data_IF_047860413685
#
_entry.id   IF_047860413685
#
_cell.length_a   1.000
_cell.length_b   1.000
_cell.length_c   1.000
_cell.angle_alpha   90.00
_cell.angle_beta   90.00
_cell.angle_gamma   90.00
#
_symmetry.space_group_name_H-M   'P 1'
#
loop_
_entity.id
_entity.type
_entity.pdbx_description
1 polymer ?
#
# COMPACT_ATOMS: atom_id res chain seq x y z
N UNK A 1 7.47 -6.50 -0.27
CA UNK A 1 6.36 -5.90 0.27
C UNK A 1 5.42 -7.00 1.34
N UNK A 2 4.41 -6.38 2.54
CA UNK A 2 4.04 -6.52 3.74
C UNK A 2 2.55 -6.44 4.42
N UNK A 3 1.94 -7.59 4.63
CA UNK A 3 0.70 -7.84 4.47
C UNK A 3 0.41 -7.37 6.38
N UNK A 4 -0.22 -6.17 6.65
CA UNK A 4 -0.18 -5.52 7.74
C UNK A 4 -1.24 -6.59 8.96
N UNK A 5 -1.01 -6.56 10.01
CA UNK A 5 -1.36 -6.82 10.90
C UNK A 5 -2.65 -5.94 11.61
N UNK A 6 -3.82 -6.62 12.22
CA UNK A 6 -5.18 -6.36 12.64
C UNK A 6 -5.22 -5.06 13.20
N UNK A 7 -4.05 -5.00 13.96
CA UNK A 7 -4.17 -3.58 15.24
C UNK A 7 -2.76 -2.91 14.26
N UNK A 8 -2.31 -2.94 12.83
CA UNK A 8 -2.15 -2.13 11.99
C UNK A 8 -2.28 -1.24 11.15
N UNK A 9 -3.55 -2.05 10.52
CA UNK A 9 -4.67 -1.86 9.59
C UNK A 9 -5.64 -1.05 10.09
N UNK A 10 -6.48 -1.79 11.50
CA UNK A 10 -7.24 -0.95 11.94
C UNK A 10 -8.53 -0.74 10.93
N UNK A 11 -9.31 -1.66 10.26
CA UNK A 11 -10.40 -1.67 9.63
C UNK A 11 -10.18 -1.15 8.35
N UNK A 12 -8.50 -0.62 7.98
CA UNK A 12 -8.01 -0.13 6.62
C UNK A 12 -8.40 -0.92 5.66
N UNK A 13 -8.28 -0.73 4.08
CA UNK A 13 -8.38 -1.42 2.94
C UNK A 13 -7.51 -1.05 1.86
N UNK A 14 -5.71 -0.40 2.82
CA UNK A 14 -5.42 0.59 1.83
C UNK A 14 -3.71 -0.34 1.36
N UNK A 15 -3.41 0.39 0.25
CA UNK A 15 -2.10 0.03 -0.06
C UNK A 15 -0.88 1.60 0.25
N UNK A 16 -0.21 1.03 0.95
CA UNK A 16 0.84 2.19 1.97
C UNK A 16 2.24 2.30 1.13
N UNK A 17 2.19 3.01 0.18
CA UNK A 17 3.47 3.22 -0.73
C UNK A 17 4.27 3.72 -0.40
N UNK A 18 5.54 3.40 0.17
CA UNK A 18 6.85 4.33 0.35
C UNK A 18 7.71 4.23 -1.13
N UNK A 19 8.18 5.07 -1.46
CA UNK A 19 9.37 5.45 -2.09
C UNK A 19 10.45 6.20 -1.64
N UNK A 20 11.37 5.59 -2.01
CA UNK A 20 12.94 5.91 -1.04
C UNK A 20 14.03 5.62 -1.74
N UNK A 21 15.12 6.80 -1.95
CA UNK A 21 16.16 6.34 -2.34
C UNK A 21 17.33 5.38 -1.05
N UNK A 22 18.79 5.45 -1.48
CA UNK A 22 19.48 4.19 -1.34
C UNK A 22 19.81 4.78 0.46
N UNK A 23 19.48 6.00 0.70
CA UNK A 23 19.79 6.73 2.13
C UNK A 23 18.74 6.74 3.17
N UNK A 24 16.97 6.21 1.91
CA UNK A 24 16.07 5.90 2.98
C UNK A 24 14.81 7.11 2.85
N UNK A 25 15.55 8.05 2.32
CA UNK A 25 14.84 9.83 1.59
C UNK A 25 13.24 9.08 0.99
N UNK A 26 12.49 10.00 1.20
CA UNK A 26 11.36 10.03 -0.04
C UNK A 26 11.85 10.69 -0.53
N UNK A 27 11.68 10.23 -2.21
CA UNK A 27 11.70 10.58 -3.36
C UNK A 27 10.35 11.35 -3.42
N UNK A 28 9.71 12.52 -3.58
CA UNK A 28 8.52 12.62 -4.13
C UNK A 28 8.26 13.20 -5.35
N UNK A 29 7.09 13.42 -6.01
CA UNK A 29 6.84 13.55 -7.30
C UNK A 29 6.69 12.49 -7.94
N UNK A 30 7.12 11.22 -7.27
CA UNK A 30 7.18 9.97 -8.50
C UNK A 30 5.44 9.12 -8.41
N UNK A 31 5.52 9.00 -9.00
CA UNK A 31 3.77 8.63 -9.86
C UNK A 31 4.17 6.74 -10.02
N UNK A 32 3.13 5.97 -9.06
CA UNK A 32 2.86 4.62 -8.85
C UNK A 32 1.61 4.50 -9.96
N UNK A 33 1.96 3.60 -10.80
CA UNK A 33 1.39 2.75 -11.17
C UNK A 33 0.53 1.50 -10.66
N UNK A 34 -1.06 1.78 -10.79
CA UNK A 34 -1.72 0.77 -10.10
C UNK A 34 -2.52 0.17 -10.58
N UNK A 35 -2.52 -0.86 -11.04
CA UNK A 35 -3.62 -2.08 -11.86
C UNK A 35 -4.41 -2.59 -11.09
N UNK A 36 -5.65 -2.96 -11.89
CA UNK A 36 -6.46 -4.24 -10.97
C UNK A 36 -7.59 -4.45 -12.20
N UNK A 37 -8.31 -5.65 -12.19
CA UNK A 37 -9.26 -6.60 -12.94
C UNK A 37 -10.36 -5.38 -14.14
N UNK A 38 -10.29 -4.71 -13.36
CA UNK A 38 -11.51 -3.25 -13.88
C UNK A 38 -11.25 -1.83 -13.89
N UNK A 39 -9.51 -1.46 -14.24
CA UNK A 39 -8.90 -0.46 -14.40
C UNK A 39 -7.81 0.16 -13.87
N UNK A 40 -7.05 1.10 -13.92
CA UNK A 40 -5.92 1.30 -14.00
C UNK A 40 -5.89 2.76 -12.92
N UNK A 41 -4.69 3.19 -12.81
CA UNK A 41 -4.61 4.55 -12.35
C UNK A 41 -3.19 4.78 -11.49
N UNK A 42 -3.00 6.60 -11.65
CA UNK A 42 -1.21 6.93 -11.08
C UNK A 42 -1.67 7.26 -9.32
N UNK A 43 -1.21 7.38 -8.84
CA UNK A 43 -0.61 7.63 -7.42
C UNK A 43 0.61 8.16 -7.48
N UNK A 44 0.64 9.65 -7.24
CA UNK A 44 2.40 10.27 -6.68
C UNK A 44 3.02 10.54 -5.72
N UNK A 45 3.52 10.66 -4.83
CA UNK A 45 4.42 10.85 -3.79
C UNK A 45 4.40 11.98 -3.59
N UNK A 46 4.13 12.51 -2.30
CA UNK A 46 4.47 14.09 -1.88
C UNK A 46 3.77 15.11 -1.65
N UNK A 47 2.26 14.36 -1.56
CA UNK A 47 1.57 15.15 -1.14
C UNK A 47 0.85 14.72 0.20
N UNK A 48 1.14 14.17 1.33
CA UNK A 48 1.25 13.88 2.51
C UNK A 48 2.41 14.12 3.44
N UNK A 49 2.90 15.36 3.30
CA UNK A 49 4.34 15.63 3.59
C UNK A 49 4.47 15.39 5.16
N UNK A 50 3.08 15.43 5.99
CA UNK A 50 2.89 14.92 7.51
C UNK A 50 3.28 13.58 7.84
N UNK A 51 3.68 12.54 6.73
CA UNK A 51 3.59 11.23 6.86
C UNK A 51 5.23 10.79 6.53
N UNK A 52 5.28 11.52 5.19
CA UNK A 52 7.06 10.69 4.28
C UNK A 52 6.83 11.68 2.86
N UNK A 53 7.96 12.38 2.40
CA UNK A 53 7.98 12.99 1.10
C UNK A 53 8.00 12.05 -0.01
N UNK A 54 8.35 11.07 0.18
CA UNK A 54 8.19 9.67 -0.79
C UNK A 54 7.18 9.11 -0.64
N UNK A 55 5.81 9.36 0.21
CA UNK A 55 4.52 8.43 0.51
C UNK A 55 3.43 9.00 -0.63
N UNK A 56 2.48 7.68 -0.43
CA UNK A 56 1.24 7.96 -0.81
C UNK A 56 0.62 6.57 -0.51
N UNK A 57 -0.42 6.28 -0.39
CA UNK A 57 -1.71 5.65 -0.36
C UNK A 57 -2.74 5.54 -1.15
N UNK A 58 -3.36 4.40 -1.06
CA UNK A 58 -4.31 4.29 -2.16
C UNK A 58 -5.46 2.44 -1.50
N UNK A 59 -6.65 3.43 -1.58
CA UNK A 59 -7.41 2.49 -1.15
C UNK A 59 -7.77 1.31 -2.14
N UNK A 60 -7.98 0.39 -1.56
CA UNK A 60 -8.28 -0.78 -2.12
C UNK A 60 -9.98 -1.27 -2.46
N UNK A 61 -10.23 -2.03 -3.27
CA UNK A 61 -11.96 -2.45 -2.83
C UNK A 61 -11.31 -4.23 -3.50
N UNK A 62 -12.27 -4.29 -3.72
CA UNK A 62 -12.43 -6.34 -4.22
C UNK A 62 -11.52 -6.15 -5.88
N UNK A 63 -10.90 -7.33 -5.84
CA UNK A 63 -9.72 -7.66 -7.09
C UNK A 63 -8.09 -7.56 -6.60
N UNK A 64 -7.11 -7.94 -7.49
CA UNK A 64 -5.92 -8.26 -7.57
C UNK A 64 -5.46 -7.22 -8.27
N UNK A 65 -4.35 -6.15 -7.21
CA UNK A 65 -3.69 -5.46 -7.65
C UNK A 65 -2.25 -5.14 -7.99
N UNK A 66 -1.93 -4.53 -8.94
CA UNK A 66 -0.31 -4.64 -8.63
C UNK A 66 -0.06 -3.26 -8.91
N UNK A 67 1.28 -3.28 -8.79
CA UNK A 67 2.06 -1.66 -8.17
C UNK A 67 3.53 -1.70 -9.52
N UNK A 68 3.57 -0.34 -10.45
CA UNK A 68 5.37 -0.54 -10.71
C UNK A 68 5.33 0.90 -10.48
N UNK A 69 6.44 1.67 -10.50
CA UNK A 69 6.60 2.91 -10.22
C UNK A 69 7.19 3.59 -12.23
N UNK A 70 5.95 4.63 -12.62
CA UNK A 70 6.02 4.37 -13.79
C UNK A 70 7.31 5.30 -14.70
N UNK A 71 8.12 6.49 -13.18
CA UNK A 71 9.07 7.14 -13.97
C UNK A 71 10.12 6.63 -14.08
N UNK A 72 10.25 5.27 -12.59
CA UNK A 72 11.29 4.76 -12.49
C UNK A 72 11.59 3.44 -13.18
N UNK A 73 12.72 2.48 -13.13
CA UNK A 73 12.96 1.33 -13.31
C UNK A 73 12.42 0.39 -11.98
N UNK A 74 11.64 -0.21 -12.22
CA UNK A 74 11.47 -1.20 -11.04
C UNK A 74 10.70 -2.37 -10.99
N UNK A 75 10.46 -3.59 -10.18
CA UNK A 75 9.70 -4.62 -10.16
C UNK A 75 8.43 -4.52 -9.73
N UNK A 76 7.36 -5.15 -10.49
CA UNK A 76 6.24 -5.75 -10.65
C UNK A 76 6.03 -5.71 -9.05
N UNK A 77 5.34 -5.02 -8.66
CA UNK A 77 4.55 -5.57 -6.87
C UNK A 77 3.38 -6.01 -7.37
N UNK A 78 3.05 -7.36 -6.70
CA UNK A 78 1.65 -8.37 -6.73
C UNK A 78 1.71 -9.72 -6.99
N UNK A 79 0.83 -10.06 -7.17
CA UNK A 79 -0.69 -9.32 -6.69
C UNK A 79 -0.98 -9.45 -5.49
N UNK A 80 -1.42 -8.16 -5.14
CA UNK A 80 -2.43 -8.23 -3.54
C UNK A 80 -3.25 -8.01 -3.94
N UNK A 81 -4.25 -8.73 -3.04
CA UNK A 81 -5.81 -8.61 -2.79
C UNK A 81 -6.35 -8.11 -1.38
N UNK A 82 -7.02 -7.61 -0.91
CA UNK A 82 -7.67 -6.87 0.13
C UNK A 82 -8.57 -8.00 1.16
N UNK A 83 -8.75 -9.49 0.18
CA UNK A 83 -9.44 -11.03 0.41
C UNK A 83 -9.00 -11.05 1.48
N UNK A 84 -9.52 -11.73 3.22
CA UNK A 84 -8.97 -13.04 3.99
C UNK A 84 -10.39 -13.60 4.03
N UNK A 85 -10.27 -14.76 4.58
CA UNK A 85 -11.33 -15.66 4.92
C UNK A 85 -12.07 -15.63 6.01
N UNK A 86 -11.38 -14.93 7.15
CA UNK A 86 -11.76 -14.62 8.35
C UNK A 86 -11.20 -13.29 8.73
N UNK A 87 -12.50 -12.56 9.65
CA UNK A 87 -11.82 -11.49 10.31
C UNK A 87 -11.35 -11.60 11.69
N UNK A 88 -10.52 -10.73 11.75
CA UNK A 88 -9.59 -10.55 12.67
C UNK A 88 -9.63 -9.38 13.68
N UNK A 89 -9.54 -9.70 14.89
CA UNK A 89 -9.46 -8.18 16.18
C UNK A 89 -8.37 -7.97 16.36
N UNK A 90 -7.96 -6.52 16.13
CA UNK A 90 -7.29 -5.94 17.58
C UNK A 90 -7.53 -5.96 18.35
N UNK A 91 -6.77 -6.83 19.11
CA UNK A 91 -6.38 -6.69 20.83
C UNK A 91 -6.28 -5.47 21.47
N UNK A 92 -5.48 -4.71 20.93
CA UNK A 92 -5.07 -3.49 21.60
C UNK A 92 -6.51 -2.40 21.94
N UNK A 93 -7.38 -2.90 20.61
CA UNK A 93 -8.32 -1.56 20.59
C UNK A 93 -9.85 -2.09 20.52
N UNK A 94 -9.91 -3.75 20.42
CA UNK A 94 -11.34 -4.88 20.49
C UNK A 94 -11.58 -4.51 19.14
N UNK A 95 -11.17 -3.95 18.09
CA UNK A 95 -12.13 -3.70 16.88
C UNK A 95 -12.21 -4.99 16.49
N UNK A 96 -13.57 -5.44 16.29
CA UNK A 96 -13.49 -7.01 15.86
C UNK A 96 -13.45 -7.27 14.02
N UNK A 97 -13.16 -6.49 13.29
CA UNK A 97 -13.23 -6.01 11.66
C UNK A 97 -11.78 -5.47 11.65
N UNK A 98 -10.82 -5.55 12.48
CA UNK A 98 -9.63 -5.05 12.40
C UNK A 98 -8.76 -5.47 10.97
N UNK A 99 -8.76 -6.77 10.69
CA UNK A 99 -8.83 -7.42 9.60
C UNK A 99 -10.59 -7.85 9.35
N UNK A 100 -11.02 -7.91 7.77
CA UNK A 100 -12.01 -8.49 7.59
C UNK A 100 -12.27 -9.00 6.03
N UNK A 101 -13.07 -9.33 5.37
CA UNK A 101 -13.68 -9.40 4.39
C UNK A 101 -13.21 -7.86 3.07
N UNK A 102 -12.41 -7.92 2.43
CA UNK A 102 -12.18 -6.78 1.74
C UNK A 102 -11.36 -5.44 2.67
N UNK A 103 -11.35 -5.95 3.50
CA UNK A 103 -10.17 -5.19 4.97
C UNK A 103 -9.10 -5.07 5.17
N UNK A 104 -8.45 -5.39 3.94
CA UNK A 104 -6.84 -5.80 4.15
C UNK A 104 -5.92 -4.94 3.92
N UNK A 105 -5.03 -4.28 4.83
CA UNK A 105 -3.78 -3.36 3.61
C UNK A 105 -2.11 -4.14 3.66
N UNK A 106 -1.84 -3.37 3.09
CA UNK A 106 -0.60 -3.50 2.89
C UNK A 106 0.53 -2.70 2.68
N UNK A 107 1.53 -2.68 3.18
CA UNK A 107 2.86 -1.51 3.29
C UNK A 107 4.03 -2.38 2.13
N UNK A 108 4.17 -1.19 1.13
CA UNK A 108 4.53 -1.23 -0.02
C UNK A 108 6.29 -0.50 0.06
N UNK A 109 7.20 -0.90 -0.14
CA UNK A 109 8.17 0.11 -0.50
C UNK A 109 9.76 -0.37 -1.35
N UNK A 110 9.64 0.71 -2.35
CA UNK A 110 10.13 0.97 -3.53
C UNK A 110 11.64 1.20 -2.73
N UNK A 111 12.81 0.68 -2.98
CA UNK A 111 13.73 1.26 -2.25
C UNK A 111 14.79 1.10 -3.76
N UNK A 112 15.40 2.50 -3.75
CA UNK A 112 16.51 2.40 -4.67
C UNK A 112 17.44 1.27 -4.35
N UNK A 113 18.62 0.44 -5.15
CA UNK A 113 19.19 -0.35 -4.26
C UNK A 113 21.17 -0.05 -4.66
N UNK A 114 21.39 1.22 -5.54
CA UNK A 114 22.69 1.83 -6.13
C UNK A 114 22.54 2.71 -6.45
#
# INVERSE_FOLDING_TARGET
MRQLSPCENEGKHHIFIHVRDKEGHGIPGVRVHITWPSGETYATTGHKLEVHPGFVDFAMFKGSYTLQLADLDSEIVGPLTPDIARSEMCDKTGNPVANSMYHYSYEVVFQQVR
#
